data_IF_522509097754
#
_entry.id   IF_522509097754
#
_cell.length_a   1.000
_cell.length_b   1.000
_cell.length_c   1.000
_cell.angle_alpha   90.00
_cell.angle_beta   90.00
_cell.angle_gamma   90.00
#
_symmetry.space_group_name_H-M   'P 1'
#
loop_
_entity.id
_entity.type
_entity.pdbx_description
1 polymer ?
#
# COMPACT_ATOMS: atom_id res chain seq x y z
N UNK A 1 4.48 -34.44 6.85
CA UNK A 1 4.75 -33.33 7.78
C UNK A 1 6.22 -32.36 7.45
N UNK A 2 7.43 -33.46 7.80
CA UNK A 2 8.81 -33.53 7.55
C UNK A 2 9.59 -33.35 6.30
N UNK A 3 8.26 -33.75 5.14
CA UNK A 3 9.27 -33.98 3.96
C UNK A 3 8.40 -32.83 3.13
N UNK A 4 7.36 -32.31 3.33
CA UNK A 4 6.75 -30.86 2.76
C UNK A 4 7.56 -29.90 2.88
N UNK A 5 8.03 -29.51 4.37
CA UNK A 5 8.85 -28.81 4.70
C UNK A 5 10.29 -28.45 4.30
N UNK A 6 10.83 -29.74 3.64
CA UNK A 6 12.23 -30.09 3.55
C UNK A 6 11.97 -29.32 2.19
N UNK A 7 10.89 -29.84 1.18
CA UNK A 7 11.17 -29.22 0.05
C UNK A 7 10.80 -27.42 -0.32
N UNK A 8 9.79 -27.00 0.56
CA UNK A 8 9.74 -25.49 0.90
C UNK A 8 11.07 -25.38 0.88
N UNK A 9 11.61 -25.33 1.64
CA UNK A 9 12.96 -25.05 2.24
C UNK A 9 14.09 -25.16 0.90
N UNK A 10 14.01 -26.08 0.22
CA UNK A 10 15.19 -26.75 -0.93
C UNK A 10 15.13 -25.54 -2.31
N UNK A 11 13.49 -25.20 -2.45
CA UNK A 11 12.94 -24.14 -3.31
C UNK A 11 13.12 -23.14 -2.82
N UNK A 12 13.65 -22.63 -1.79
CA UNK A 12 13.81 -21.72 -1.01
C UNK A 12 15.28 -21.17 -2.07
N UNK A 13 16.18 -21.62 -2.22
CA UNK A 13 17.46 -20.75 -3.57
C UNK A 13 16.47 -21.00 -4.80
N UNK A 14 15.21 -20.89 -5.22
CA UNK A 14 15.07 -20.95 -6.43
C UNK A 14 14.03 -19.29 -6.75
N UNK A 15 13.08 -19.37 -7.99
CA UNK A 15 12.38 -18.59 -7.96
C UNK A 15 11.48 -17.94 -6.79
N UNK A 16 10.82 -18.94 -5.57
CA UNK A 16 10.14 -18.76 -4.40
C UNK A 16 10.73 -17.19 -3.63
N UNK A 17 12.00 -17.31 -3.49
CA UNK A 17 12.76 -16.27 -3.32
C UNK A 17 12.62 -14.85 -3.90
N UNK A 18 12.64 -14.60 -5.37
CA UNK A 18 12.04 -13.23 -5.91
C UNK A 18 10.52 -13.28 -5.50
N UNK A 19 9.47 -13.92 -4.94
CA UNK A 19 8.37 -14.08 -4.76
C UNK A 19 8.36 -13.19 -3.12
N UNK A 20 9.49 -14.14 -2.66
CA UNK A 20 9.45 -13.25 -1.09
C UNK A 20 10.13 -12.10 -0.89
N UNK A 21 11.03 -12.03 -1.79
CA UNK A 21 11.67 -10.64 -1.82
C UNK A 21 10.50 -9.33 -1.93
N UNK A 22 10.05 -9.69 -3.07
CA UNK A 22 8.81 -8.82 -3.94
C UNK A 22 7.91 -8.96 -2.38
N UNK A 23 7.47 -9.81 -1.80
CA UNK A 23 6.81 -9.90 -0.86
C UNK A 23 7.02 -9.13 0.51
N UNK A 24 8.40 -8.81 0.66
CA UNK A 24 8.99 -8.08 1.90
C UNK A 24 8.88 -6.70 1.55
N UNK A 25 9.49 -6.51 -0.04
CA UNK A 25 8.81 -4.98 -0.53
C UNK A 25 7.61 -4.33 -0.73
N UNK A 26 6.65 -5.07 -1.30
CA UNK A 26 5.34 -4.57 -1.23
C UNK A 26 4.54 -4.75 0.52
N UNK A 27 4.97 -5.24 1.51
CA UNK A 27 4.88 -4.88 2.90
C UNK A 27 5.04 -3.40 3.39
N UNK A 28 6.65 -3.13 2.64
CA UNK A 28 7.11 -1.91 3.20
C UNK A 28 6.19 -0.85 2.51
N UNK A 29 5.96 -0.98 1.09
CA UNK A 29 5.36 0.26 0.57
C UNK A 29 4.13 0.07 1.23
N UNK A 30 3.32 -1.10 1.74
CA UNK A 30 2.09 -1.21 2.84
C UNK A 30 1.97 -0.17 3.98
N UNK A 31 3.41 -0.67 4.60
CA UNK A 31 3.37 0.06 5.90
C UNK A 31 4.01 1.52 5.69
N UNK A 32 4.54 2.19 4.73
CA UNK A 32 4.32 3.64 4.29
C UNK A 32 3.35 4.10 4.09
N UNK A 33 2.02 3.14 3.13
CA UNK A 33 0.66 3.91 2.49
C UNK A 33 -0.07 3.93 3.86
N UNK A 34 0.31 3.27 4.53
CA UNK A 34 -0.55 3.80 6.15
C UNK A 34 -0.32 4.47 7.15
N UNK A 35 1.28 4.58 7.03
CA UNK A 35 1.45 5.83 7.89
C UNK A 35 1.25 6.87 7.28
N UNK A 36 1.26 6.99 5.85
CA UNK A 36 0.98 8.39 5.10
C UNK A 36 -0.61 9.09 5.16
N UNK A 37 -1.20 8.03 5.48
CA UNK A 37 -2.63 7.90 5.18
C UNK A 37 -3.13 8.28 6.81
N UNK A 38 -2.31 7.64 7.93
CA UNK A 38 -2.25 7.69 9.21
C UNK A 38 -2.41 9.34 9.89
N UNK A 39 -1.25 10.01 9.21
CA UNK A 39 -0.66 11.31 9.43
C UNK A 39 -1.42 12.03 8.61
N UNK A 40 -2.48 12.00 7.29
CA UNK A 40 -3.03 12.98 6.83
C UNK A 40 -4.51 12.64 7.74
N UNK A 41 -4.87 11.56 7.96
CA UNK A 41 -6.27 11.38 8.56
C UNK A 41 -5.74 12.22 10.39
N UNK A 42 -5.07 12.60 10.63
CA UNK A 42 -5.01 12.97 12.08
C UNK A 42 -4.82 14.26 11.90
N UNK A 43 -4.09 14.69 10.57
CA UNK A 43 -3.77 16.60 10.42
C UNK A 43 -5.22 17.22 10.42
N UNK A 44 -6.15 16.50 9.19
CA UNK A 44 -7.56 16.89 8.72
C UNK A 44 -8.66 16.81 10.08
N UNK A 45 -8.37 15.85 11.11
CA UNK A 45 -9.64 15.72 11.97
C UNK A 45 -9.15 16.78 13.04
N UNK A 46 -8.03 16.91 13.21
CA UNK A 46 -7.36 17.95 14.33
C UNK A 46 -8.20 19.50 13.61
N UNK A 47 -7.93 19.74 12.49
CA UNK A 47 -8.83 20.97 11.96
C UNK A 47 -9.96 21.19 11.99
N UNK A 48 -11.24 19.68 11.80
CA UNK A 48 -12.47 19.55 11.58
C UNK A 48 -13.28 19.89 12.96
N UNK A 49 -12.47 19.43 14.29
CA UNK A 49 -13.07 18.88 15.23
C UNK A 49 -12.14 19.68 16.60
N UNK A 50 -12.29 21.19 16.56
CA UNK A 50 -12.09 22.31 17.80
C UNK A 50 -12.99 22.41 18.29
N UNK A 51 -13.35 22.27 19.65
CA UNK A 51 -14.41 22.79 20.18
C UNK A 51 -14.58 23.79 20.92
N UNK A 52 -15.79 24.62 20.26
CA UNK A 52 -15.37 26.01 20.90
C UNK A 52 -15.51 26.58 21.96
N UNK A 53 -13.97 26.95 22.38
CA UNK A 53 -14.05 27.02 23.71
C UNK A 53 -12.88 28.07 23.10
N UNK A 54 -12.69 29.20 23.15
CA UNK A 54 -11.88 30.48 22.89
C UNK A 54 -9.84 30.22 23.46
N UNK A 55 -9.89 29.59 24.85
CA UNK A 55 -8.60 29.08 25.07
C UNK A 55 -8.02 28.09 23.99
N UNK A 56 -8.64 26.63 23.35
CA UNK A 56 -8.65 26.09 22.39
C UNK A 56 -8.00 26.46 20.63
N UNK A 57 -8.54 28.13 20.41
CA UNK A 57 -8.37 28.14 19.82
C UNK A 57 -7.14 29.32 19.53
N UNK A 58 -6.23 29.48 20.58
CA UNK A 58 -5.05 30.91 20.60
C UNK A 58 -4.47 29.24 20.41
N UNK A 59 -3.92 28.14 21.22
CA UNK A 59 -3.30 27.28 20.66
C UNK A 59 -3.35 26.53 19.44
N UNK A 60 -4.46 26.12 19.06
CA UNK A 60 -5.07 25.81 17.61
C UNK A 60 -4.18 26.67 16.83
N UNK A 61 -4.69 27.88 16.49
CA UNK A 61 -3.96 28.97 15.54
C UNK A 61 -2.13 28.82 15.83
N UNK A 62 -1.90 28.75 16.65
CA UNK A 62 0.08 28.57 17.04
C UNK A 62 0.38 27.77 16.16
N UNK A 63 -0.39 26.59 15.99
CA UNK A 63 -0.44 24.96 15.54
C UNK A 63 -0.67 24.98 14.25
N UNK A 64 -1.35 25.83 13.52
CA UNK A 64 -2.53 25.70 12.48
C UNK A 64 -1.96 26.90 11.45
N UNK A 65 -1.42 27.57 12.11
CA UNK A 65 -0.57 29.11 10.81
C UNK A 65 0.11 28.50 9.92
N UNK A 66 0.64 27.05 9.88
CA UNK A 66 1.39 26.93 8.66
C UNK A 66 1.65 25.73 7.79
N UNK A 67 0.02 25.20 7.75
CA UNK A 67 -0.51 23.93 7.05
C UNK A 67 -0.81 25.07 6.14
N UNK A 68 -0.13 25.67 4.86
CA UNK A 68 -0.53 26.07 3.23
C UNK A 68 -1.31 24.49 2.89
N UNK A 69 -2.39 25.06 1.94
CA UNK A 69 -3.55 24.19 1.54
C UNK A 69 -2.43 23.44 0.33
N UNK A 70 -1.33 24.00 0.03
CA UNK A 70 -0.23 23.07 -0.74
C UNK A 70 0.00 22.02 0.30
N UNK A 71 0.50 21.71 0.57
CA UNK A 71 0.64 21.18 1.60
C UNK A 71 -0.22 19.73 2.30
N UNK A 72 -1.02 20.08 2.35
CA UNK A 72 -2.74 18.89 2.68
C UNK A 72 -2.54 18.57 1.13
N UNK A 73 -2.73 18.88 0.03
CA UNK A 73 -2.83 18.39 -1.67
C UNK A 73 -1.24 17.53 -2.18
N UNK A 74 -0.14 18.35 -1.53
CA UNK A 74 0.73 17.27 -1.55
C UNK A 74 0.89 16.09 -0.62
N UNK A 75 0.56 16.29 0.59
CA UNK A 75 0.36 14.79 1.53
C UNK A 75 -0.43 13.94 0.87
N UNK A 76 -1.52 14.41 0.48
CA UNK A 76 -3.14 13.88 -0.64
C UNK A 76 -1.88 12.86 -1.88
N UNK A 77 -1.70 13.58 -2.20
CA UNK A 77 -1.02 12.98 -3.76
C UNK A 77 -0.04 12.49 -3.58
N UNK A 78 0.89 11.96 -2.23
CA UNK A 78 1.84 11.50 -1.89
C UNK A 78 1.27 10.04 -0.88
N UNK A 79 0.15 9.93 -0.73
CA UNK A 79 -0.54 9.15 0.10
C UNK A 79 -1.49 8.42 -1.56
N UNK A 80 -1.86 8.76 -2.46
CA UNK A 80 -2.54 8.24 -3.79
C UNK A 80 -1.28 7.82 -4.43
N UNK A 81 -0.18 8.15 -4.47
CA UNK A 81 1.05 7.63 -5.39
C UNK A 81 1.57 6.65 -4.15
N UNK A 82 1.66 6.71 -3.34
CA UNK A 82 2.39 5.04 -2.61
C UNK A 82 1.21 3.67 -2.42
N UNK A 83 -0.28 4.13 -2.52
CA UNK A 83 -1.38 3.37 -2.42
C UNK A 83 -1.39 2.82 -3.85
N UNK A 84 -1.35 3.85 -5.10
CA UNK A 84 -1.61 3.30 -6.24
C UNK A 84 -0.12 2.15 -6.24
N UNK A 85 0.92 2.72 -5.55
CA UNK A 85 2.33 1.57 -6.06
C UNK A 85 1.59 0.53 -5.41
N UNK A 86 1.53 0.33 -4.10
CA UNK A 86 0.87 -1.00 -3.79
C UNK A 86 -0.35 -1.42 -4.19
N UNK A 87 -1.00 -1.39 -4.98
CA UNK A 87 -1.90 -1.86 -5.33
C UNK A 87 -0.90 -2.52 -6.90
N UNK A 88 -0.43 -1.82 -7.16
CA UNK A 88 0.42 -2.01 -8.61
C UNK A 88 1.01 -3.85 -8.24
N UNK A 89 1.57 -3.43 -7.23
CA UNK A 89 2.76 -4.21 -6.57
C UNK A 89 2.12 -5.46 -5.79
N UNK A 90 0.87 -5.51 -5.74
CA UNK A 90 -0.28 -6.36 -5.07
C UNK A 90 -0.59 -7.49 -6.10
N UNK A 91 -0.71 -6.72 -7.42
CA UNK A 91 -1.34 -7.07 -8.38
C UNK A 91 -0.06 -8.08 -9.71
N UNK A 92 1.11 -7.82 -9.27
CA UNK A 92 2.24 -8.53 -9.76
C UNK A 92 2.21 -10.32 -9.03
N UNK A 93 1.74 -11.01 -7.97
CA UNK A 93 1.77 -11.40 -7.26
C UNK A 93 1.22 -12.76 -8.46
N UNK A 94 0.11 -12.68 -8.40
CA UNK A 94 -0.25 -13.76 -9.35
C UNK A 94 0.79 -13.93 -10.76
N UNK A 95 0.98 -13.13 -11.19
CA UNK A 95 1.85 -12.62 -12.69
C UNK A 95 3.37 -13.44 -12.42
N UNK A 96 3.67 -13.60 -11.49
CA UNK A 96 5.30 -14.24 -11.08
C UNK A 96 4.87 -15.28 -10.62
N UNK A 97 3.66 -15.71 -10.00
CA UNK A 97 3.23 -17.41 -9.93
C UNK A 97 3.55 -18.21 -11.35
N UNK A 98 2.68 -17.55 -12.46
CA UNK A 98 2.59 -17.74 -13.48
C UNK A 98 3.92 -17.89 -14.06
N UNK A 99 4.93 -16.74 -14.24
CA UNK A 99 6.27 -16.87 -14.72
C UNK A 99 6.85 -17.97 -13.75
N UNK A 100 7.37 -18.44 -12.46
CA UNK A 100 7.75 -19.13 -11.95
C UNK A 100 7.39 -20.51 -12.20
N UNK A 101 6.02 -21.11 -12.74
CA UNK A 101 5.90 -22.20 -13.72
C UNK A 101 6.32 -21.92 -15.03
N UNK A 102 6.54 -21.57 -15.78
CA UNK A 102 6.80 -21.15 -16.85
C UNK A 102 8.69 -21.41 -17.00
N UNK A 103 9.05 -20.66 -16.19
CA UNK A 103 10.24 -21.26 -15.71
C UNK A 103 10.46 -22.76 -15.48
N UNK A 104 9.65 -23.21 -14.80
CA UNK A 104 10.29 -24.76 -14.03
C UNK A 104 9.90 -25.77 -15.63
N UNK A 105 8.45 -25.40 -15.99
CA UNK A 105 8.65 -25.92 -17.56
C UNK A 105 9.63 -25.99 -18.39
N UNK A 106 10.24 -24.45 -18.84
CA UNK A 106 11.40 -24.58 -19.33
C UNK A 106 12.67 -25.60 -19.15
N UNK A 107 12.73 -25.43 -17.65
CA UNK A 107 14.09 -26.00 -16.93
C UNK A 107 14.28 -27.52 -17.42
N UNK A 108 12.30 -28.03 -17.15
CA UNK A 108 12.46 -29.74 -17.47
C UNK A 108 12.05 -30.09 -18.85
N UNK A 109 12.39 -29.53 -19.95
CA UNK A 109 12.18 -29.59 -21.15
C UNK A 109 14.09 -29.45 -21.68
N UNK A 110 14.57 -29.17 -20.99
CA UNK A 110 16.38 -28.81 -20.67
C UNK A 110 17.21 -29.83 -20.33
N UNK A 111 16.97 -30.55 -19.10
CA UNK A 111 17.12 -31.32 -18.12
C UNK A 111 15.86 -32.47 -17.92
N UNK A 112 15.76 -33.57 -18.66
CA UNK A 112 14.74 -34.65 -17.71
C UNK A 112 15.31 -35.47 -16.86
N UNK A 113 16.70 -35.21 -16.17
CA UNK A 113 17.14 -35.75 -14.76
C UNK A 113 16.62 -35.64 -13.30
N UNK A 114 15.70 -33.95 -13.27
CA UNK A 114 15.45 -33.63 -12.14
C UNK A 114 13.58 -33.11 -12.16
N UNK A 115 12.80 -33.89 -13.43
CA UNK A 115 11.80 -33.50 -13.39
C UNK A 115 11.03 -33.59 -12.77
N UNK A 116 11.10 -33.96 -11.02
CA UNK A 116 10.25 -34.00 -10.19
C UNK A 116 10.79 -32.57 -9.54
N UNK A 117 11.02 -31.96 -9.20
CA UNK A 117 12.06 -30.96 -8.59
C UNK A 117 11.75 -29.96 -9.02
N UNK A 118 11.80 -29.74 -10.54
CA UNK A 118 10.96 -28.40 -11.53
C UNK A 118 9.51 -28.36 -11.63
N UNK A 119 8.65 -29.63 -11.19
CA UNK A 119 7.50 -29.67 -11.33
C UNK A 119 6.94 -29.07 -9.78
N UNK A 120 7.75 -29.83 -8.86
CA UNK A 120 7.01 -29.30 -7.50
C UNK A 120 7.77 -27.90 -7.19
N UNK A 121 8.98 -27.25 -8.36
CA UNK A 121 8.95 -25.61 -7.92
C UNK A 121 7.92 -25.13 -8.89
N UNK A 122 7.42 -25.28 -10.06
CA UNK A 122 6.05 -24.34 -10.64
C UNK A 122 4.67 -24.43 -9.78
N UNK A 123 4.57 -25.72 -8.92
CA UNK A 123 3.73 -25.63 -8.11
C UNK A 123 3.69 -24.42 -7.11
N UNK A 124 5.20 -24.56 -6.15
CA UNK A 124 5.11 -23.46 -4.71
C UNK A 124 5.09 -22.28 -5.40
N UNK A 125 5.96 -21.80 -6.46
CA UNK A 125 5.76 -20.51 -7.09
C UNK A 125 4.37 -20.23 -7.29
N UNK A 126 3.50 -20.88 -7.75
CA UNK A 126 2.00 -20.34 -8.06
C UNK A 126 1.20 -20.62 -6.72
N UNK A 127 1.47 -21.31 -5.87
CA UNK A 127 0.95 -21.11 -4.69
C UNK A 127 1.56 -19.99 -3.72
N UNK A 128 2.94 -19.58 -3.63
CA UNK A 128 3.18 -18.31 -2.70
C UNK A 128 2.79 -17.41 -3.51
N UNK A 129 2.62 -16.96 -4.85
CA UNK A 129 1.79 -15.70 -5.62
C UNK A 129 0.52 -15.81 -5.22
N UNK A 130 -0.03 -16.64 -5.43
CA UNK A 130 -1.54 -16.37 -5.13
C UNK A 130 -1.86 -16.18 -3.65
N UNK A 131 -1.14 -16.82 -2.58
CA UNK A 131 -1.04 -16.75 -1.20
C UNK A 131 -0.91 -15.16 -0.88
N UNK A 132 0.62 -14.49 -1.58
CA UNK A 132 0.65 -13.07 -1.42
C UNK A 132 -0.46 -12.36 -1.94
N UNK A 133 -1.05 -12.60 -3.18
CA UNK A 133 -1.61 -11.93 -3.17
C UNK A 133 -3.20 -11.93 -2.49
N UNK A 134 -3.69 -12.59 -2.24
CA UNK A 134 -5.00 -12.85 -1.38
C UNK A 134 -4.28 -12.19 -0.27
N UNK A 135 -3.26 -12.26 0.82
CA UNK A 135 -2.84 -11.37 1.53
C UNK A 135 -3.16 -10.00 1.46
N UNK A 136 -2.30 -9.42 0.54
CA UNK A 136 -2.04 -8.18 0.61
C UNK A 136 -3.22 -7.24 -0.65
N UNK A 137 -4.01 -7.99 -1.05
CA UNK A 137 -5.44 -7.69 -1.16
C UNK A 137 -6.60 -7.88 -0.53
N UNK A 138 -6.43 -8.50 0.10
CA UNK A 138 -7.39 -8.05 2.09
C UNK A 138 -6.88 -6.84 2.57
N UNK A 139 -5.44 -6.78 2.70
CA UNK A 139 -4.73 -5.52 3.21
C UNK A 139 -5.26 -4.26 2.25
N UNK A 140 -5.30 -4.20 1.31
CA UNK A 140 -5.89 -3.60 0.38
C UNK A 140 -7.44 -3.17 0.85
N UNK A 141 -8.05 -3.90 1.00
CA UNK A 141 -9.70 -3.22 1.24
C UNK A 141 -9.29 -2.80 2.46
N UNK A 142 -8.83 -2.96 3.22
CA UNK A 142 -8.83 -1.91 4.58
C UNK A 142 -8.54 -0.79 4.37
N UNK A 143 -7.06 -0.66 3.86
CA UNK A 143 -6.62 0.86 4.15
C UNK A 143 -7.14 1.52 2.36
N UNK A 144 -8.31 1.20 1.83
CA UNK A 144 -8.62 1.84 0.47
C UNK A 144 -9.59 2.57 1.26
N UNK A 145 -10.01 1.59 2.12
CA UNK A 145 -11.70 2.47 3.11
C UNK A 145 -11.38 3.82 3.49
N UNK A 146 -9.82 3.55 4.15
CA UNK A 146 -9.69 4.81 5.21
C UNK A 146 -8.99 5.98 3.80
N UNK A 147 -8.59 5.66 2.90
CA UNK A 147 -7.94 6.92 1.66
C UNK A 147 -9.10 7.81 1.41
N UNK A 148 -10.27 6.83 1.32
CA UNK A 148 -11.23 7.33 0.55
C UNK A 148 -11.83 7.99 1.33
N UNK A 149 -12.23 7.84 2.75
CA UNK A 149 -12.50 9.12 3.74
C UNK A 149 -11.78 10.39 3.91
N UNK A 150 -10.25 9.31 3.78
CA UNK A 150 -9.20 10.85 3.96
C UNK A 150 -9.71 12.08 2.58
N UNK A 151 -9.53 11.50 1.07
CA UNK A 151 -10.00 11.92 -0.08
C UNK A 151 -10.65 13.10 0.32
N UNK A 152 -12.34 12.38 1.03
CA UNK A 152 -13.41 13.00 0.81
C UNK A 152 -13.03 14.61 2.29
N UNK A 153 -12.36 14.27 3.11
CA UNK A 153 -12.20 15.21 3.91
C UNK A 153 -11.49 16.28 3.65
N UNK A 154 -10.37 15.82 2.94
CA UNK A 154 -9.11 16.79 1.94
C UNK A 154 -10.40 17.44 1.24
N UNK A 155 -11.07 16.60 0.70
CA UNK A 155 -11.91 17.65 -0.51
C UNK A 155 -12.78 18.81 0.33
N UNK A 156 -13.84 18.48 0.99
CA UNK A 156 -14.48 19.25 1.87
C UNK A 156 -13.90 20.45 2.71
N UNK A 157 -12.61 20.18 2.88
CA UNK A 157 -11.39 20.62 3.39
C UNK A 157 -11.42 21.92 2.65
N UNK A 158 -10.91 21.84 1.58
CA UNK A 158 -10.76 22.99 0.28
C UNK A 158 -11.62 23.61 0.22
N UNK A 159 -12.99 23.00 -0.43
CA UNK A 159 -14.20 23.60 -0.64
C UNK A 159 -14.47 24.72 0.83
N UNK A 160 -14.26 24.03 1.72
CA UNK A 160 -14.57 25.73 2.99
C UNK A 160 -13.71 26.52 2.75
N UNK A 161 -12.07 26.48 2.56
CA UNK A 161 -11.25 27.08 2.88
C UNK A 161 -11.51 28.09 1.39
N UNK A 162 -11.79 27.67 0.40
CA UNK A 162 -12.55 28.39 -1.23
C UNK A 162 -13.66 29.34 -0.77
N UNK A 163 -14.61 28.75 0.24
CA UNK A 163 -15.60 29.70 0.13
C UNK A 163 -15.47 30.59 1.81
N UNK A 164 -14.77 30.61 2.20
CA UNK A 164 -14.34 31.30 3.02
C UNK A 164 -12.98 32.60 2.29
N UNK A 165 -12.63 32.59 1.81
CA UNK A 165 -11.55 33.42 0.86
C UNK A 165 -12.29 34.33 0.02
N UNK A 166 -14.19 33.39 -0.90
CA UNK A 166 -14.24 34.34 -1.50
C UNK A 166 -15.16 35.11 -0.79
N UNK A 167 -15.59 34.83 0.52
CA UNK A 167 -16.46 36.15 1.64
C UNK A 167 -15.50 37.06 1.94
N UNK A 168 -14.59 37.07 2.67
CA UNK A 168 -13.90 37.53 3.11
C UNK A 168 -12.81 38.88 2.22
N UNK A 169 -13.14 38.57 0.86
CA UNK A 169 -12.06 39.54 -0.52
C UNK A 169 -10.99 39.77 -0.45
N UNK A 170 -10.03 38.52 0.13
CA UNK A 170 -9.04 38.43 0.04
C UNK A 170 -8.73 37.20 -0.83
N UNK A 171 -8.28 38.08 -2.30
CA UNK A 171 -7.92 36.71 -3.24
C UNK A 171 -6.61 36.58 -2.86
N UNK A 172 -6.00 35.16 -3.89
CA UNK A 172 -5.02 35.08 -3.34
C UNK A 172 -3.57 35.68 -3.55
#
# INVERSE_FOLDING_TARGET
MKKLFSVIFMNFFGFDMIIFLVAVATALVFYFTKKSADVLYNKLHLNIFVPDSGASRRQADSDISGIRETDIVSMRNRTGSLYSLFVNLTGIFPLLGILGTVISLLGMVGDMTNVQDNFYGALTSTFWGLVFAIIFKFLDGIISAKIEDNEKNVQLYLERNNAEHSQSGEQP
#
